data_IF_350944539760
#
_entry.id   IF_350944539760
#
_cell.length_a   1.000
_cell.length_b   1.000
_cell.length_c   1.000
_cell.angle_alpha   90.00
_cell.angle_beta   90.00
_cell.angle_gamma   90.00
#
_symmetry.space_group_name_H-M   'P 1'
#
loop_
_entity.id
_entity.type
_entity.pdbx_description
1 polymer ?
#
# COMPACT_ATOMS: atom_id res chain seq x y z
N UNK A 1 21.53 -33.31 13.94
CA UNK A 1 21.81 -31.91 13.54
C UNK A 1 22.38 -31.92 12.01
N UNK A 2 21.26 -31.65 11.11
CA UNK A 2 21.21 -31.39 10.18
C UNK A 2 21.17 -30.01 9.12
N UNK A 3 22.28 -30.25 8.00
CA UNK A 3 23.30 -28.80 7.79
C UNK A 3 22.29 -27.82 6.64
N UNK A 4 21.97 -26.87 7.68
CA UNK A 4 21.96 -25.66 7.15
C UNK A 4 23.00 -24.78 6.06
N UNK A 5 22.70 -25.00 4.81
CA UNK A 5 23.69 -24.86 3.99
C UNK A 5 24.44 -23.22 4.02
N UNK A 6 25.31 -23.14 4.75
CA UNK A 6 26.28 -22.21 4.86
C UNK A 6 26.82 -21.24 4.02
N UNK A 7 26.09 -21.03 2.91
CA UNK A 7 26.25 -20.65 1.52
C UNK A 7 26.73 -18.81 1.79
N UNK A 8 26.02 -18.35 2.57
CA UNK A 8 25.28 -17.20 3.17
C UNK A 8 26.27 -16.81 4.50
N UNK A 9 26.96 -15.99 4.79
CA UNK A 9 27.48 -15.59 5.85
C UNK A 9 26.86 -15.02 7.16
N UNK A 10 25.70 -14.61 7.00
CA UNK A 10 24.75 -13.42 7.01
C UNK A 10 23.15 -13.58 6.46
N UNK A 11 22.22 -13.02 6.90
CA UNK A 11 20.93 -13.05 6.37
C UNK A 11 20.80 -11.82 5.18
N UNK A 12 21.74 -10.50 5.33
CA UNK A 12 21.97 -9.39 4.54
C UNK A 12 22.84 -10.34 3.42
N UNK A 13 23.45 -11.13 3.43
CA UNK A 13 24.39 -11.47 2.15
C UNK A 13 23.02 -12.00 1.63
N UNK A 14 22.15 -13.43 1.95
CA UNK A 14 21.02 -13.74 0.95
C UNK A 14 20.22 -13.02 0.54
N UNK A 15 20.05 -11.35 1.36
CA UNK A 15 18.86 -10.81 0.53
C UNK A 15 19.64 -10.36 -0.91
N UNK A 16 21.15 -9.56 -0.22
CA UNK A 16 21.50 -8.66 -1.63
C UNK A 16 21.85 -9.90 -2.45
N UNK A 17 21.69 -11.30 -2.89
CA UNK A 17 21.53 -12.09 -3.79
C UNK A 17 20.23 -12.46 -4.32
N UNK A 18 19.43 -11.92 -3.46
CA UNK A 18 17.75 -11.60 -4.01
C UNK A 18 17.88 -10.73 -4.62
N UNK A 19 18.08 -9.33 -4.19
CA UNK A 19 17.82 -8.40 -4.92
C UNK A 19 18.51 -8.08 -6.10
N UNK A 20 20.01 -8.46 -6.09
CA UNK A 20 20.72 -8.51 -7.22
C UNK A 20 20.25 -9.63 -8.13
N UNK A 21 19.12 -10.54 -7.82
CA UNK A 21 18.34 -11.41 -9.14
C UNK A 21 19.05 -12.55 -9.19
N UNK A 22 20.28 -12.79 -8.55
CA UNK A 22 21.07 -14.32 -8.25
C UNK A 22 20.07 -15.20 -7.52
N UNK A 23 19.28 -15.41 -7.35
CA UNK A 23 18.27 -16.24 -6.61
C UNK A 23 16.97 -15.82 -6.32
N UNK A 24 15.75 -16.81 -6.58
CA UNK A 24 14.88 -16.20 -6.73
C UNK A 24 13.86 -16.35 -5.30
N UNK A 25 12.69 -15.23 -4.75
CA UNK A 25 12.18 -15.82 -3.45
C UNK A 25 12.07 -17.04 -3.01
N UNK A 26 11.62 -17.80 -3.77
CA UNK A 26 11.02 -19.48 -3.76
C UNK A 26 12.36 -20.46 -3.16
N UNK A 27 13.40 -19.93 -3.99
CA UNK A 27 14.72 -20.44 -3.63
C UNK A 27 15.26 -20.19 -2.48
N UNK A 28 15.19 -18.56 -1.88
CA UNK A 28 15.51 -18.39 -1.00
C UNK A 28 14.67 -18.81 0.26
N UNK A 29 13.35 -18.62 0.58
CA UNK A 29 12.52 -19.56 0.97
C UNK A 29 12.68 -20.56 1.29
N UNK A 30 12.96 -21.59 0.17
CA UNK A 30 12.98 -23.29 0.28
C UNK A 30 13.92 -23.75 0.78
N UNK A 31 15.23 -22.70 0.53
CA UNK A 31 16.32 -23.74 0.57
C UNK A 31 17.20 -22.85 2.08
N UNK A 32 17.24 -21.67 1.61
CA UNK A 32 18.27 -20.84 2.85
C UNK A 32 17.70 -20.37 3.82
N UNK A 33 16.71 -19.96 4.06
CA UNK A 33 15.65 -19.61 5.50
C UNK A 33 15.40 -20.76 6.51
N UNK A 34 16.25 -20.72 7.52
CA UNK A 34 15.83 -21.41 8.95
C UNK A 34 14.31 -22.40 8.94
N UNK A 35 14.24 -23.73 8.98
CA UNK A 35 13.24 -24.51 8.89
C UNK A 35 12.01 -23.98 10.07
N UNK A 36 12.03 -23.36 11.27
CA UNK A 36 11.30 -22.30 11.55
C UNK A 36 10.38 -21.17 10.95
N UNK A 37 11.58 -20.68 10.28
CA UNK A 37 10.93 -19.36 9.11
C UNK A 37 10.28 -19.97 8.27
N UNK A 38 10.59 -20.85 7.51
CA UNK A 38 9.69 -22.01 6.68
C UNK A 38 8.43 -22.43 7.32
N UNK A 39 8.39 -22.97 8.48
CA UNK A 39 7.11 -22.63 8.81
C UNK A 39 6.14 -22.03 9.11
N UNK A 40 6.77 -20.38 8.92
CA UNK A 40 6.13 -19.80 9.40
C UNK A 40 5.48 -19.23 7.86
N UNK A 41 6.12 -19.46 6.72
CA UNK A 41 5.45 -19.62 5.40
C UNK A 41 4.63 -20.47 5.32
N UNK A 42 4.73 -21.63 5.76
CA UNK A 42 3.82 -22.81 5.56
C UNK A 42 2.57 -21.88 5.72
N UNK A 43 2.49 -21.79 7.35
CA UNK A 43 1.38 -21.32 7.84
C UNK A 43 0.61 -20.01 7.41
N UNK A 44 1.55 -18.94 6.97
CA UNK A 44 1.45 -17.82 6.19
C UNK A 44 0.47 -17.78 4.56
N UNK A 45 0.82 -18.95 3.80
CA UNK A 45 0.36 -19.26 2.75
C UNK A 45 -1.06 -20.26 3.08
N UNK A 46 -0.76 -21.01 4.18
CA UNK A 46 -2.10 -21.72 4.16
C UNK A 46 -3.81 -20.74 5.07
N UNK A 47 -2.96 -19.68 5.89
CA UNK A 47 -4.12 -18.80 6.63
C UNK A 47 -4.15 -17.61 5.52
N UNK A 48 -3.67 -17.65 4.24
CA UNK A 48 -4.14 -16.73 2.92
C UNK A 48 -4.53 -17.24 2.17
N UNK A 49 -4.87 -18.61 2.12
CA UNK A 49 -5.21 -19.11 1.11
C UNK A 49 -4.19 -18.93 -0.33
N UNK A 50 -2.93 -18.95 -0.02
CA UNK A 50 -2.07 -18.31 -1.15
C UNK A 50 -1.35 -19.78 -1.62
N UNK A 51 -1.41 -19.72 -2.97
CA UNK A 51 -0.59 -20.56 -3.85
C UNK A 51 1.04 -20.51 -3.07
N UNK A 52 1.80 -21.70 -3.39
CA UNK A 52 3.19 -21.46 -2.90
C UNK A 52 3.82 -21.39 -4.32
N UNK A 53 3.49 -20.15 -4.85
CA UNK A 53 4.28 -18.83 -6.08
C UNK A 53 5.50 -17.78 -5.51
N UNK A 54 6.25 -17.54 -6.79
CA UNK A 54 7.37 -16.39 -6.65
C UNK A 54 6.68 -15.61 -5.62
N UNK A 55 5.60 -14.81 -6.34
CA UNK A 55 5.05 -13.57 -5.92
C UNK A 55 4.95 -13.92 -4.37
N UNK A 56 4.47 -15.01 -4.37
CA UNK A 56 4.15 -15.24 -2.59
C UNK A 56 5.06 -15.42 -1.54
N UNK A 57 6.43 -15.90 -2.18
CA UNK A 57 7.50 -16.08 -1.95
C UNK A 57 8.29 -14.26 -1.69
N UNK A 58 8.20 -13.49 -2.26
CA UNK A 58 8.35 -12.26 -2.41
C UNK A 58 7.60 -11.85 -1.64
N UNK A 59 6.13 -11.75 -1.33
CA UNK A 59 5.47 -11.03 0.03
C UNK A 59 5.46 -11.59 1.11
N UNK A 60 6.11 -12.75 1.51
CA UNK A 60 6.58 -13.19 2.53
C UNK A 60 7.86 -12.69 3.29
N UNK A 61 9.27 -12.72 2.11
CA UNK A 61 10.25 -11.97 2.58
C UNK A 61 10.13 -10.67 2.31
N UNK A 62 9.37 -9.92 1.76
CA UNK A 62 9.49 -8.57 2.31
C UNK A 62 8.58 -8.08 3.76
N UNK A 63 7.71 -9.18 3.98
CA UNK A 63 7.10 -8.98 5.78
C UNK A 63 7.45 -9.81 6.52
N UNK A 64 8.56 -10.60 6.46
CA UNK A 64 9.36 -11.08 7.53
C UNK A 64 10.56 -10.04 7.48
N UNK A 65 11.18 -9.66 6.24
CA UNK A 65 11.84 -8.48 7.02
C UNK A 65 11.49 -6.63 7.24
N UNK A 66 10.29 -6.45 6.95
CA UNK A 66 10.04 -5.45 7.68
C UNK A 66 9.55 -5.19 9.03
N UNK A 67 9.10 -6.59 9.68
CA UNK A 67 9.16 -7.29 11.11
C UNK A 67 9.92 -7.04 12.02
N UNK A 68 11.38 -7.91 11.26
CA UNK A 68 12.36 -8.17 11.78
C UNK A 68 13.62 -6.51 12.06
N UNK A 69 13.26 -5.95 10.88
CA UNK A 69 14.25 -4.53 10.90
C UNK A 69 14.20 -3.61 11.44
N UNK A 70 14.92 -3.92 12.96
CA UNK A 70 15.21 -2.31 13.74
C UNK A 70 16.31 -1.35 12.97
N UNK A 71 16.60 -1.43 11.79
CA UNK A 71 17.50 -1.08 10.95
C UNK A 71 17.18 0.28 10.53
N UNK A 72 18.00 1.65 11.24
CA UNK A 72 18.44 2.41 11.15
C UNK A 72 18.90 2.60 9.34
N UNK A 73 18.04 3.56 8.64
CA UNK A 73 18.57 3.67 7.23
C UNK A 73 20.13 4.24 7.15
N UNK A 74 21.24 3.79 6.41
CA UNK A 74 22.32 4.58 6.22
C UNK A 74 22.36 5.59 5.30
N UNK A 75 23.27 6.45 5.90
CA UNK A 75 23.78 7.64 4.85
C UNK A 75 23.96 7.94 3.68
N UNK A 76 24.17 6.58 3.24
CA UNK A 76 24.74 6.52 1.92
C UNK A 76 23.14 6.19 1.05
N UNK A 77 22.31 5.55 1.92
CA UNK A 77 20.74 5.46 1.47
C UNK A 77 20.07 6.56 1.33
N UNK A 78 20.29 7.37 1.84
CA UNK A 78 20.02 9.38 1.99
C UNK A 78 20.27 10.01 1.04
N UNK A 79 21.92 9.65 0.33
CA UNK A 79 22.18 10.25 -0.73
C UNK A 79 22.04 9.81 -1.82
N UNK A 80 21.23 8.82 -2.33
CA UNK A 80 20.63 8.15 -3.63
C UNK A 80 19.48 9.13 -3.87
N UNK A 81 18.72 9.28 -3.30
CA UNK A 81 17.30 10.32 -3.37
C UNK A 81 17.47 11.32 -3.85
N UNK A 82 18.41 12.01 -4.09
CA UNK A 82 19.14 13.43 -4.95
C UNK A 82 19.21 13.90 -6.10
N UNK A 83 19.34 13.26 -6.98
CA UNK A 83 19.45 13.03 -8.35
C UNK A 83 18.94 11.59 -9.40
N UNK A 84 18.22 11.63 -9.71
CA UNK A 84 17.57 10.51 -11.17
C UNK A 84 16.06 9.97 -11.02
N UNK A 85 15.18 10.79 -10.92
CA UNK A 85 14.10 10.66 -12.33
C UNK A 85 12.86 11.27 -12.00
N UNK A 86 12.45 12.08 -13.10
CA UNK A 86 11.02 12.54 -12.72
C UNK A 86 10.17 11.21 -13.66
N UNK A 87 9.72 10.66 -12.39
CA UNK A 87 8.64 9.81 -12.66
C UNK A 87 7.97 9.71 -11.18
N UNK A 88 6.69 10.18 -11.11
CA UNK A 88 6.44 10.54 -9.70
C UNK A 88 5.36 9.40 -9.52
N UNK A 89 6.62 8.37 -8.98
CA UNK A 89 5.59 7.07 -8.57
C UNK A 89 5.21 7.47 -6.69
N UNK A 90 4.08 7.98 -6.82
CA UNK A 90 3.82 8.56 -5.49
C UNK A 90 3.73 7.27 -4.55
N UNK A 91 4.66 7.81 -2.97
CA UNK A 91 4.39 6.62 -2.04
C UNK A 91 3.08 6.28 -1.67
N UNK A 92 2.35 5.18 -1.59
CA UNK A 92 1.07 4.50 -1.70
C UNK A 92 0.53 5.65 -0.36
N UNK A 93 -0.32 6.35 -0.43
CA UNK A 93 -1.53 6.99 0.63
C UNK A 93 -0.78 7.54 1.17
N UNK A 94 0.25 7.16 2.26
CA UNK A 94 0.81 8.28 3.02
C UNK A 94 1.13 9.81 2.77
N UNK A 95 1.63 9.93 1.61
CA UNK A 95 1.77 11.30 0.76
C UNK A 95 0.60 11.78 0.47
N UNK A 96 -0.65 10.92 -0.21
CA UNK A 96 -1.77 11.96 -0.01
C UNK A 96 -1.90 12.47 0.82
N UNK A 97 -2.13 11.62 2.00
CA UNK A 97 -2.61 11.86 3.19
C UNK A 97 -1.78 13.41 4.02
N UNK A 98 -0.60 13.24 4.10
CA UNK A 98 0.01 14.28 4.53
C UNK A 98 -0.15 15.36 3.61
N UNK A 99 0.05 15.92 2.36
CA UNK A 99 -0.17 16.75 1.92
C UNK A 99 -1.75 17.29 2.15
N UNK A 100 -3.02 16.37 1.69
CA UNK A 100 -4.43 16.81 1.86
C UNK A 100 -4.29 17.63 3.33
N UNK A 101 -3.81 16.96 4.21
CA UNK A 101 -4.12 17.21 6.12
C UNK A 101 -3.76 18.61 5.98
N UNK A 102 -2.61 19.20 5.06
CA UNK A 102 -2.07 21.00 5.05
C UNK A 102 -3.42 21.60 4.83
N UNK A 103 -4.20 21.34 3.74
CA UNK A 103 -4.54 21.94 2.76
C UNK A 103 -6.53 21.93 3.33
N UNK A 104 -6.55 22.84 4.12
CA UNK A 104 -7.88 23.18 4.82
C UNK A 104 -8.72 23.35 4.15
N UNK A 105 -8.47 24.14 2.73
CA UNK A 105 -9.65 24.36 2.05
C UNK A 105 -10.25 23.18 0.95
N UNK A 106 -9.67 22.26 1.08
CA UNK A 106 -9.33 20.93 0.44
C UNK A 106 -9.92 19.65 1.24
N UNK A 107 -10.02 19.78 2.34
CA UNK A 107 -10.53 19.36 3.43
C UNK A 107 -11.52 19.84 3.44
N UNK A 108 -12.24 21.19 3.72
CA UNK A 108 -13.55 21.50 3.95
C UNK A 108 -14.78 21.46 2.48
N UNK A 109 -13.69 21.29 1.21
CA UNK A 109 -14.23 20.77 0.27
C UNK A 109 -14.76 19.57 0.10
N UNK A 110 -13.49 18.80 0.33
CA UNK A 110 -13.99 16.92 0.50
C UNK A 110 -15.36 17.01 1.13
N UNK A 111 -15.45 17.67 2.34
CA UNK A 111 -16.82 16.73 3.62
C UNK A 111 -17.76 17.64 2.88
N UNK A 112 -18.20 18.15 1.85
CA UNK A 112 -19.29 18.99 1.22
C UNK A 112 -19.33 18.14 0.32
N UNK A 113 -18.52 18.34 -0.54
CA UNK A 113 -18.66 17.56 -1.88
C UNK A 113 -19.47 16.12 -2.26
N UNK A 114 -20.78 16.25 -3.55
CA UNK A 114 -21.17 14.83 -4.21
C UNK A 114 -19.87 14.19 -5.10
N UNK A 115 -19.35 15.19 -5.67
CA UNK A 115 -18.65 14.48 -6.71
C UNK A 115 -17.54 13.48 -5.99
N UNK A 116 -16.88 14.22 -5.03
CA UNK A 116 -15.81 13.51 -4.44
C UNK A 116 -16.37 11.90 -3.62
N UNK A 117 -17.77 11.78 -3.23
CA UNK A 117 -18.16 11.02 -2.65
C UNK A 117 -18.72 10.03 -3.85
N UNK A 118 -19.04 10.55 -5.01
CA UNK A 118 -19.23 9.57 -6.10
C UNK A 118 -18.03 8.99 -6.94
N UNK A 119 -17.19 9.89 -7.08
CA UNK A 119 -15.61 9.32 -7.73
C UNK A 119 -15.21 8.28 -6.41
N UNK A 120 -15.14 8.13 -5.05
CA UNK A 120 -13.95 7.67 -4.17
C UNK A 120 -15.81 6.45 -4.19
N UNK A 121 -16.57 6.23 -4.41
CA UNK A 121 -17.86 4.85 -4.51
C UNK A 121 -17.22 3.98 -5.92
N UNK A 122 -17.61 5.21 -6.68
CA UNK A 122 -16.89 3.82 -8.00
C UNK A 122 -15.29 3.28 -8.41
N UNK A 123 -14.14 3.95 -7.77
CA UNK A 123 -12.99 3.81 -7.30
C UNK A 123 -12.85 2.62 -6.28
N UNK A 124 -13.81 2.49 -5.57
CA UNK A 124 -13.88 1.17 -4.51
C UNK A 124 -15.13 0.15 -5.65
N UNK A 125 -15.69 -0.14 -6.34
CA UNK A 125 -16.36 -0.54 -7.46
C UNK A 125 -15.41 -1.12 -8.27
N UNK A 126 -14.03 -0.05 -9.03
CA UNK A 126 -13.61 -0.75 -10.52
C UNK A 126 -11.99 -0.60 -9.48
N UNK A 127 -11.24 -0.92 -8.84
CA UNK A 127 -10.28 -0.70 -8.05
C UNK A 127 -8.76 -0.42 -8.82
N UNK A 128 -9.26 -1.81 -10.36
CA UNK A 128 -7.64 -1.89 -10.96
C UNK A 128 -8.19 -0.73 -12.69
N UNK A 129 -9.23 0.09 -12.33
CA UNK A 129 -9.29 1.02 -13.32
C UNK A 129 -8.92 2.37 -13.22
N UNK A 130 -7.87 2.99 -13.57
CA UNK A 130 -6.85 3.63 -13.94
C UNK A 130 -7.92 4.61 -14.63
N UNK A 131 -9.10 4.58 -15.63
CA UNK A 131 -9.40 5.83 -16.66
C UNK A 131 -10.28 6.18 -15.70
N UNK A 132 -9.70 7.93 -16.07
CA UNK A 132 -10.30 8.87 -15.17
C UNK A 132 -11.56 9.02 -16.11
N UNK A 133 -11.61 9.02 -17.03
CA UNK A 133 -12.76 9.47 -18.49
C UNK A 133 -13.95 8.43 -18.33
N UNK A 134 -13.55 7.21 -18.00
CA UNK A 134 -14.36 6.52 -17.77
C UNK A 134 -15.15 6.70 -16.42
N UNK A 135 -14.61 6.95 -15.61
CA UNK A 135 -15.43 7.23 -14.06
C UNK A 135 -15.87 8.33 -14.56
N UNK A 136 -15.62 9.41 -14.94
CA UNK A 136 -16.82 11.01 -15.07
C UNK A 136 -17.55 10.80 -16.16
N UNK A 137 -17.87 9.48 -17.36
CA UNK A 137 -18.95 9.09 -18.11
C UNK A 137 -19.58 8.18 -17.09
N UNK A 138 -19.37 7.22 -16.22
CA UNK A 138 -20.44 6.62 -15.50
C UNK A 138 -20.86 7.39 -14.26
N UNK A 139 -20.14 8.31 -13.78
CA UNK A 139 -20.97 8.82 -12.71
C UNK A 139 -21.85 10.29 -12.77
N UNK A 140 -21.17 10.75 -14.41
CA UNK A 140 -21.78 11.99 -14.44
C UNK A 140 -20.86 13.17 -14.11
N UNK A 141 -20.07 12.75 -12.88
CA UNK A 141 -19.06 14.08 -12.65
C UNK A 141 -18.28 14.58 -13.45
N UNK A 142 -18.15 15.66 -13.78
CA UNK A 142 -16.98 16.10 -14.59
C UNK A 142 -15.57 15.83 -14.23
N UNK A 143 -14.88 16.09 -15.43
CA UNK A 143 -13.61 15.31 -15.66
C UNK A 143 -12.60 16.15 -14.46
N UNK A 144 -12.82 17.34 -14.43
CA UNK A 144 -12.11 18.06 -13.38
C UNK A 144 -12.21 17.77 -11.80
N UNK A 145 -13.52 17.46 -12.07
CA UNK A 145 -13.99 16.81 -10.75
C UNK A 145 -13.38 15.63 -10.06
N UNK A 146 -13.49 14.61 -11.09
CA UNK A 146 -13.03 13.16 -10.88
C UNK A 146 -11.31 13.56 -10.84
N UNK A 147 -10.85 14.30 -11.54
CA UNK A 147 -9.33 14.49 -11.15
C UNK A 147 -8.89 15.20 -9.62
N UNK A 148 -9.47 16.24 -9.32
CA UNK A 148 -9.69 16.05 -8.07
C UNK A 148 -10.18 15.17 -7.10
N UNK A 149 -10.45 15.02 -6.91
CA UNK A 149 -11.39 14.00 -5.98
C UNK A 149 -10.71 12.36 -6.33
N UNK A 150 -9.65 11.95 -7.31
CA UNK A 150 -9.41 10.85 -7.70
C UNK A 150 -8.87 10.02 -6.69
N UNK A 151 -7.92 10.59 -5.81
CA UNK A 151 -6.68 10.00 -4.51
C UNK A 151 -7.82 10.14 -3.18
N UNK A 152 -8.91 10.46 -3.39
CA UNK A 152 -9.66 10.32 -1.87
C UNK A 152 -9.92 9.06 -1.59
N UNK A 153 -9.57 7.68 -2.24
CA UNK A 153 -9.33 6.64 -1.77
C UNK A 153 -7.85 6.50 -0.79
N UNK A 154 -7.26 7.05 -1.47
CA UNK A 154 -5.50 7.01 -1.23
C UNK A 154 -5.93 7.84 0.63
N UNK A 155 -6.50 9.31 0.59
CA UNK A 155 -6.54 9.55 1.80
C UNK A 155 -7.38 8.84 2.50
N UNK A 156 -7.97 8.38 2.39
CA UNK A 156 -8.96 7.57 3.46
C UNK A 156 -8.12 6.51 3.97
N UNK A 157 -7.46 5.83 3.08
CA UNK A 157 -6.55 4.65 3.48
C UNK A 157 -5.42 5.01 4.61
N UNK A 158 -4.56 6.63 3.99
CA UNK A 158 -3.83 6.82 5.09
C UNK A 158 -4.55 7.73 6.32
N UNK A 159 -6.07 7.98 6.85
CA UNK A 159 -6.97 8.60 8.00
C UNK A 159 -7.00 6.72 8.69
N UNK A 160 -7.13 5.82 8.22
CA UNK A 160 -7.28 5.18 9.29
C UNK A 160 -5.92 4.00 9.30
N UNK A 161 -4.86 4.54 8.59
CA UNK A 161 -3.38 3.90 9.06
C UNK A 161 -3.32 2.60 8.09
N UNK A 162 -3.69 2.58 6.83
CA UNK A 162 -3.26 1.27 6.18
C UNK A 162 -3.81 0.36 6.14
N UNK A 163 -5.07 0.37 7.31
CA UNK A 163 -5.86 -1.08 7.75
C UNK A 163 -6.82 -0.86 6.82
N UNK A 164 -6.87 -0.48 5.64
CA UNK A 164 -8.20 0.04 4.58
C UNK A 164 -8.24 -1.43 3.76
N UNK A 165 -9.10 -2.46 4.54
CA UNK A 165 -9.40 -3.62 3.71
C UNK A 165 -10.46 -3.38 3.22
N UNK A 166 -10.83 -3.61 1.72
CA UNK A 166 -11.89 -3.37 0.91
C UNK A 166 -13.07 -4.04 1.23
N UNK A 167 -12.87 -4.95 2.04
CA UNK A 167 -14.31 -5.55 2.15
C UNK A 167 -14.88 -4.69 3.39
N UNK A 168 -14.40 -4.08 4.56
CA UNK A 168 -15.78 -3.89 5.37
C UNK A 168 -16.31 -2.22 5.17
N UNK A 169 -15.56 -1.66 3.96
CA UNK A 169 -16.30 -0.28 3.65
C UNK A 169 -17.21 -0.40 2.03
N UNK A 170 -16.60 -1.42 1.41
CA UNK A 170 -17.23 -1.50 0.10
C UNK A 170 -18.72 -1.87 0.13
N UNK A 171 -19.11 -2.60 1.50
CA UNK A 171 -20.56 -2.39 2.09
C UNK A 171 -21.07 -0.98 2.43
N UNK A 172 -20.32 0.37 2.27
CA UNK A 172 -20.68 1.66 2.91
C UNK A 172 -21.75 1.96 1.60
N UNK A 173 -23.15 2.26 1.92
CA UNK A 173 -23.48 3.19 0.93
C UNK A 173 -23.41 4.68 0.74
N UNK A 174 -23.73 5.35 -0.37
CA UNK A 174 -23.57 6.54 -0.53
C UNK A 174 -23.24 7.38 0.73
N UNK A 175 -24.75 6.78 1.65
CA UNK A 175 -25.05 7.78 2.96
C UNK A 175 -24.25 7.50 3.75
N UNK A 176 -23.64 6.62 3.89
CA UNK A 176 -22.49 6.21 4.98
C UNK A 176 -21.20 6.67 4.98
N UNK A 177 -20.82 6.66 3.71
CA UNK A 177 -19.87 6.91 2.59
C UNK A 177 -19.73 8.75 3.10
N UNK A 178 -20.78 9.43 2.82
CA UNK A 178 -20.88 11.04 3.24
C UNK A 178 -20.43 11.29 4.92
N UNK A 179 -21.06 10.39 5.84
CA UNK A 179 -21.16 10.79 6.92
C UNK A 179 -19.75 10.59 7.30
N UNK A 180 -19.24 9.42 6.79
CA UNK A 180 -17.99 8.95 7.32
C UNK A 180 -16.56 9.98 6.61
N UNK A 181 -16.65 10.77 5.20
CA UNK A 181 -16.20 11.91 4.96
C UNK A 181 -16.01 13.42 5.89
N UNK A 182 -17.64 13.33 6.22
CA UNK A 182 -17.72 14.70 6.94
C UNK A 182 -16.56 14.24 8.73
N UNK A 183 -17.14 13.07 9.06
CA UNK A 183 -16.53 13.37 10.41
C UNK A 183 -14.77 13.07 10.09
N UNK A 184 -14.50 12.46 9.16
CA UNK A 184 -13.13 12.35 8.99
C UNK A 184 -12.21 13.46 8.65
N UNK A 185 -12.56 14.11 7.86
CA UNK A 185 -12.46 15.58 7.95
C UNK A 185 -12.92 16.18 9.10
N UNK A 186 -13.68 16.23 9.70
CA UNK A 186 -13.79 17.30 11.26
C UNK A 186 -12.74 17.01 12.04
N UNK A 187 -12.40 15.74 11.95
CA UNK A 187 -11.33 14.91 13.28
C UNK A 187 -9.84 15.68 13.25
N UNK A 188 -9.69 15.53 11.12
CA UNK A 188 -8.13 15.69 10.93
C UNK A 188 -8.13 17.63 10.84
N UNK A 189 -9.17 18.28 10.62
CA UNK A 189 -9.38 19.48 10.81
C UNK A 189 -9.25 20.02 12.44
N UNK A 190 -9.31 19.08 13.27
CA UNK A 190 -9.41 19.72 15.03
C UNK A 190 -8.07 19.37 15.67
N UNK A 191 -7.06 18.13 14.75
CA UNK A 191 -6.17 18.00 15.22
C UNK A 191 -4.83 18.75 15.04
#
# INVERSE_FOLDING_TARGET
>A
MEKTIDKFADEQEMLDAYINGEYTAKEIVSVFLPDDVKEQYHIYCSEKNLQNTEETAAAFLGWWYEEDSDREPTAEELLDDEEMSEEVISNGYQDVFSEWNKDITKLTELSSSESARDVTMWRWENPAITDKQKCASETGVPIADVEKWWCTPDWINGYVGGHFHPTNLREMNKKELKSFLIEACRKTLEA
#
